data_IF_555412090399
#
_entry.id   IF_555412090399
#
_cell.length_a   1.000
_cell.length_b   1.000
_cell.length_c   1.000
_cell.angle_alpha   90.00
_cell.angle_beta   90.00
_cell.angle_gamma   90.00
#
_symmetry.space_group_name_H-M   'P 1'
#
loop_
_entity.id
_entity.type
_entity.pdbx_description
1 polymer ?
#
# COMPACT_ATOMS: atom_id res chain seq x y z
N UNK A 1 35.04 -12.14 -33.81
CA UNK A 1 34.80 -12.00 -31.90
C UNK A 1 33.50 -12.05 -31.82
N UNK A 2 33.02 -12.50 -31.43
CA UNK A 2 31.10 -12.85 -31.13
C UNK A 2 30.97 -12.07 -29.26
N UNK A 3 32.25 -11.59 -28.75
CA UNK A 3 32.21 -11.40 -27.65
C UNK A 3 31.70 -10.01 -27.07
N UNK A 4 31.59 -8.84 -28.04
CA UNK A 4 30.92 -7.63 -27.98
C UNK A 4 29.82 -7.24 -27.67
N UNK A 5 28.93 -8.04 -28.19
CA UNK A 5 27.55 -8.55 -28.30
C UNK A 5 26.57 -8.59 -27.30
N UNK A 6 27.23 -9.46 -26.23
CA UNK A 6 26.82 -10.21 -25.30
C UNK A 6 26.52 -9.23 -24.26
N UNK A 7 27.44 -8.23 -24.50
CA UNK A 7 27.47 -7.43 -23.14
C UNK A 7 26.27 -6.18 -23.08
N UNK A 8 25.56 -6.15 -24.09
CA UNK A 8 24.41 -4.74 -24.20
C UNK A 8 23.01 -5.86 -23.66
N UNK A 9 23.17 -6.75 -23.29
CA UNK A 9 21.86 -7.53 -23.29
C UNK A 9 22.02 -7.97 -21.34
N UNK A 10 22.82 -7.05 -20.96
CA UNK A 10 22.92 -7.48 -19.48
C UNK A 10 22.32 -6.39 -18.72
N UNK A 11 21.98 -5.25 -19.69
CA UNK A 11 21.47 -3.77 -18.88
C UNK A 11 19.75 -3.99 -19.01
N UNK A 12 19.09 -4.78 -19.55
CA UNK A 12 17.61 -4.81 -19.34
C UNK A 12 16.98 -5.80 -18.15
N UNK A 13 18.10 -6.12 -17.26
CA UNK A 13 17.32 -6.45 -16.12
C UNK A 13 17.44 -5.65 -15.05
N UNK A 14 17.54 -4.49 -14.82
CA UNK A 14 16.75 -3.73 -14.07
C UNK A 14 15.67 -3.91 -13.41
N UNK A 15 15.27 -4.79 -12.63
CA UNK A 15 14.48 -4.59 -11.74
C UNK A 15 13.06 -3.29 -11.93
N UNK A 16 12.11 -3.09 -12.77
CA UNK A 16 11.43 -2.43 -12.80
C UNK A 16 10.64 -2.69 -11.56
N UNK A 17 11.44 -1.64 -10.49
CA UNK A 17 10.80 -1.47 -9.36
C UNK A 17 9.60 -0.29 -9.77
N UNK A 18 9.10 -0.33 -9.83
CA UNK A 18 7.77 0.32 -10.38
C UNK A 18 7.50 1.09 -9.16
N UNK A 19 7.91 2.35 -8.72
CA UNK A 19 7.84 3.09 -7.91
C UNK A 19 6.54 2.63 -7.16
N UNK A 20 6.35 1.76 -5.69
CA UNK A 20 5.14 1.98 -4.93
C UNK A 20 4.18 2.60 -4.93
N UNK A 21 2.97 2.62 -5.77
CA UNK A 21 2.22 4.05 -5.30
C UNK A 21 1.67 4.72 -4.06
N UNK A 22 1.71 5.95 -4.42
CA UNK A 22 1.28 6.68 -3.47
C UNK A 22 0.42 6.07 -2.66
N UNK A 23 0.26 5.84 -1.47
CA UNK A 23 -1.43 5.58 -0.87
C UNK A 23 -2.43 6.42 -1.69
N UNK A 24 -2.65 7.27 -2.14
CA UNK A 24 -3.52 8.42 -2.76
C UNK A 24 -3.83 7.47 -4.36
N UNK A 25 -2.77 7.37 -5.31
CA UNK A 25 -2.37 6.80 -6.48
C UNK A 25 -2.83 5.13 -6.17
N UNK A 26 -2.81 4.38 -4.69
CA UNK A 26 -2.79 3.47 -5.04
C UNK A 26 -4.91 3.05 -4.66
N UNK A 27 -5.13 4.46 -3.94
CA UNK A 27 -6.56 4.51 -3.98
C UNK A 27 -7.67 4.81 -4.76
N UNK A 28 -6.74 5.45 -5.98
CA UNK A 28 -7.69 5.83 -7.05
C UNK A 28 -7.34 4.98 -7.51
N UNK A 29 -6.39 3.88 -7.70
CA UNK A 29 -6.64 2.82 -8.63
C UNK A 29 -7.74 1.89 -7.96
N UNK A 30 -8.15 1.86 -6.99
CA UNK A 30 -9.16 0.69 -6.68
C UNK A 30 -10.79 1.02 -7.27
N UNK A 31 -10.46 2.53 -8.16
CA UNK A 31 -11.86 2.83 -8.68
C UNK A 31 -12.69 3.19 -7.86
N UNK A 32 -13.94 3.79 -8.58
CA UNK A 32 -15.58 4.44 -7.20
C UNK A 32 -15.82 3.47 -6.42
N UNK A 33 -16.41 3.93 -5.28
CA UNK A 33 -17.27 2.94 -4.70
C UNK A 33 -18.55 2.74 -5.72
N UNK A 34 -18.46 0.92 -5.69
CA UNK A 34 -19.66 0.78 -6.12
C UNK A 34 -20.96 0.63 -5.81
N UNK A 35 -21.56 1.44 -4.64
CA UNK A 35 -22.56 2.03 -3.86
C UNK A 35 -23.42 0.88 -3.78
N UNK A 36 -23.79 0.12 -4.66
CA UNK A 36 -25.43 -0.62 -4.60
C UNK A 36 -24.89 -1.97 -4.72
N UNK A 37 -23.52 -2.60 -5.30
CA UNK A 37 -23.07 -4.04 -5.57
C UNK A 37 -22.55 -4.71 -4.77
N UNK A 38 -22.84 -5.43 -3.22
CA UNK A 38 -22.22 -5.38 -2.64
C UNK A 38 -21.19 -6.69 -2.93
N UNK A 39 -21.01 -7.11 -4.13
CA UNK A 39 -19.42 -7.96 -3.94
C UNK A 39 -18.53 -6.99 -4.23
N UNK A 40 -18.88 -5.99 -5.42
CA UNK A 40 -17.94 -5.11 -5.65
C UNK A 40 -17.43 -4.27 -4.63
N UNK A 41 -18.76 -3.89 -3.61
CA UNK A 41 -17.86 -3.22 -2.38
C UNK A 41 -16.72 -3.74 -1.50
N UNK A 42 -17.21 -5.41 -1.60
CA UNK A 42 -15.90 -5.94 -0.76
C UNK A 42 -14.92 -5.95 -1.55
N UNK A 43 -14.72 -6.51 -2.91
CA UNK A 43 -13.43 -5.83 -3.59
C UNK A 43 -12.94 -4.88 -3.39
N UNK A 44 -13.67 -3.91 -3.49
CA UNK A 44 -13.17 -1.84 -3.45
C UNK A 44 -12.93 -2.11 -1.99
N UNK A 45 -13.12 -2.61 -1.23
CA UNK A 45 -12.71 -2.28 0.38
C UNK A 45 -11.66 -3.01 0.74
N UNK A 46 -11.58 -4.10 0.15
CA UNK A 46 -10.22 -5.10 0.08
C UNK A 46 -8.93 -4.51 -0.86
N UNK A 47 -9.30 -3.52 -1.92
CA UNK A 47 -8.39 -3.14 -2.16
C UNK A 47 -7.51 -1.64 -1.52
N UNK A 48 -8.90 -0.74 -1.16
CA UNK A 48 -7.87 0.40 0.22
C UNK A 48 -7.65 -0.48 1.39
N UNK A 49 -7.72 -1.46 1.94
CA UNK A 49 -7.05 -1.90 3.07
C UNK A 49 -6.03 -2.16 2.58
N UNK A 50 -5.05 -3.12 1.74
CA UNK A 50 -4.20 -3.56 0.63
C UNK A 50 -3.72 -1.85 0.10
N UNK A 51 -3.95 -0.81 -0.17
CA UNK A 51 -3.10 0.41 -0.09
C UNK A 51 -2.44 1.01 0.86
N UNK A 52 -3.43 0.97 2.40
CA UNK A 52 -2.77 1.06 4.06
C UNK A 52 -1.93 0.22 4.15
N UNK A 53 -1.92 -1.12 3.82
CA UNK A 53 -0.58 -2.06 3.98
C UNK A 53 0.24 -1.96 3.01
N UNK A 54 0.18 -1.77 1.87
CA UNK A 54 1.31 -1.83 1.09
C UNK A 54 1.87 -0.13 1.75
N UNK A 55 1.42 0.87 1.47
CA UNK A 55 2.04 2.09 2.08
C UNK A 55 2.97 2.36 3.55
N UNK A 56 1.91 0.98 4.45
CA UNK A 56 2.43 0.81 5.81
C UNK A 56 3.94 0.21 5.86
N UNK A 57 4.17 -0.96 5.00
CA UNK A 57 5.46 -1.83 4.89
C UNK A 57 6.07 -0.63 4.25
N UNK A 58 6.36 -0.09 2.72
CA UNK A 58 6.84 1.16 2.53
C UNK A 58 7.69 1.69 3.18
N UNK A 59 6.51 2.63 4.06
CA UNK A 59 6.97 4.07 5.34
C UNK A 59 8.11 3.30 6.07
N UNK A 60 7.66 2.14 6.73
CA UNK A 60 8.65 1.41 7.81
C UNK A 60 9.72 0.78 6.84
N UNK A 61 9.90 0.74 6.03
CA UNK A 61 11.03 0.13 4.84
C UNK A 61 11.88 0.92 5.18
N UNK A 62 11.82 2.23 4.80
CA UNK A 62 12.71 3.47 4.65
C UNK A 62 12.88 3.87 5.94
N UNK A 63 12.09 3.69 6.72
CA UNK A 63 12.22 4.11 8.29
C UNK A 63 13.31 3.45 9.12
N UNK A 64 14.77 4.63 9.24
CA UNK A 64 15.60 4.29 9.71
C UNK A 64 15.36 4.74 11.39
N UNK A 65 14.83 5.02 12.37
CA UNK A 65 14.64 5.48 13.63
C UNK A 65 13.01 5.41 14.31
N UNK A 66 13.31 5.41 15.26
CA UNK A 66 11.90 4.96 15.86
C UNK A 66 10.86 5.97 15.66
N UNK A 67 11.15 7.59 15.70
CA UNK A 67 9.69 8.82 15.39
C UNK A 67 9.46 8.00 14.00
N UNK A 68 10.41 8.64 13.12
CA UNK A 68 9.88 7.77 11.65
C UNK A 68 8.77 6.49 11.73
N UNK A 69 9.30 5.59 12.42
CA UNK A 69 8.25 4.61 12.53
C UNK A 69 7.22 4.58 13.12
N UNK A 70 6.85 5.27 14.28
CA UNK A 70 6.01 5.83 15.03
C UNK A 70 5.08 6.80 13.72
N UNK A 71 5.65 7.63 13.06
CA UNK A 71 5.11 8.06 12.20
C UNK A 71 4.40 8.02 10.91
N UNK A 72 4.79 6.45 10.79
CA UNK A 72 4.35 5.14 9.95
C UNK A 72 3.17 4.94 10.35
N UNK A 73 3.45 4.19 11.79
CA UNK A 73 1.85 3.95 12.14
C UNK A 73 0.87 4.79 12.29
N UNK A 74 1.43 5.97 13.26
CA UNK A 74 -0.29 6.90 13.21
C UNK A 74 -0.76 7.09 11.99
N UNK A 75 -0.12 7.03 10.35
CA UNK A 75 -0.73 7.44 9.43
C UNK A 75 -1.01 6.12 8.97
N UNK A 76 -0.27 4.91 8.95
CA UNK A 76 -1.32 3.89 8.69
C UNK A 76 -2.72 3.42 9.72
N UNK A 77 -2.66 3.40 10.69
CA UNK A 77 -3.83 3.59 12.00
C UNK A 77 -4.78 4.60 11.21
N UNK A 78 -4.59 5.80 10.85
CA UNK A 78 -5.52 6.77 10.38
C UNK A 78 -6.28 6.30 9.28
N UNK A 79 -5.53 6.00 8.18
CA UNK A 79 -5.85 5.97 7.17
C UNK A 79 -6.79 4.27 6.82
N UNK A 80 -6.62 3.28 8.00
CA UNK A 80 -7.40 2.19 8.10
C UNK A 80 -8.82 2.31 8.73
N UNK A 81 -8.62 2.96 9.96
CA UNK A 81 -9.87 3.89 10.45
C UNK A 81 -11.09 4.45 9.58
N UNK A 82 -10.46 5.22 8.90
CA UNK A 82 -10.95 6.27 7.80
C UNK A 82 -11.79 5.30 6.45
N UNK A 83 -11.02 3.99 6.63
CA UNK A 83 -11.78 3.00 5.37
C UNK A 83 -13.05 2.20 6.43
N UNK A 84 -13.35 1.94 7.86
CA UNK A 84 -14.23 1.40 8.74
C UNK A 84 -15.43 1.99 9.07
N UNK A 85 -15.09 3.50 8.24
CA UNK A 85 -16.32 4.36 8.89
C UNK A 85 -16.60 4.04 10.40
N UNK A 86 -17.91 3.62 10.73
CA UNK A 86 -18.58 3.20 12.25
C UNK A 86 -18.46 1.94 12.61
N UNK A 87 -17.49 0.79 12.14
CA UNK A 87 -17.55 -0.50 12.21
C UNK A 87 -16.49 -0.53 13.02
N UNK A 88 -16.77 -1.14 14.72
CA UNK A 88 -16.37 -1.49 15.81
C UNK A 88 -14.81 -2.20 15.74
N UNK A 89 -15.92 -3.37 15.13
CA UNK A 89 -14.60 -5.38 14.99
C UNK A 89 -13.35 -4.03 14.34
N UNK A 90 -13.83 -3.31 12.77
CA UNK A 90 -12.40 -2.67 12.40
C UNK A 90 -11.64 -1.83 12.82
N UNK A 91 -12.42 -0.62 13.38
CA UNK A 91 -11.90 0.23 14.57
C UNK A 91 -10.76 -0.59 15.30
N UNK A 92 -11.10 -1.74 16.18
CA UNK A 92 -10.38 -2.14 17.05
C UNK A 92 -9.37 -2.88 16.23
N UNK A 93 -9.38 -3.43 15.13
CA UNK A 93 -8.45 -4.05 14.33
C UNK A 93 -7.44 -3.29 13.77
N UNK A 94 -7.94 -1.76 13.41
CA UNK A 94 -6.67 -1.28 12.83
C UNK A 94 -5.70 -0.92 14.36
N UNK A 95 -6.89 -0.31 14.96
CA UNK A 95 -5.96 0.06 16.55
C UNK A 95 -5.06 -0.95 17.14
N UNK A 96 -5.17 -2.16 16.99
CA UNK A 96 -4.42 -3.13 17.19
C UNK A 96 -2.85 -3.55 16.59
N UNK A 97 -3.49 -3.24 14.70
CA UNK A 97 -2.36 -3.81 13.95
C UNK A 97 -1.69 -2.56 13.26
N UNK A 98 -2.04 -0.86 14.08
CA UNK A 98 -0.90 0.25 13.74
C UNK A 98 -0.63 0.58 14.90
N UNK A 99 -0.70 0.15 16.57
CA UNK A 99 -0.27 0.41 17.90
C UNK A 99 1.29 0.70 17.43
#
# INVERSE_FOLDING_TARGET
MILLVALSLSLLSGFSAKPIPDYHQCVERCGEDPLDDPVASRVYDACREKCVEDGFKQCVGLSTDAFRRKKCNEEAQKRCLENCGDEDTCIEFCKFMYA
#
